data_IF_750325016040
#
_entry.id   IF_750325016040
#
_cell.length_a   1.000
_cell.length_b   1.000
_cell.length_c   1.000
_cell.angle_alpha   90.00
_cell.angle_beta   90.00
_cell.angle_gamma   90.00
#
_symmetry.space_group_name_H-M   'P 1'
#
loop_
_entity.id
_entity.type
_entity.pdbx_description
1 polymer ?
#
# COMPACT_ATOMS: atom_id res chain seq x y z
N UNK A 1 -48.79 -23.93 34.12
CA UNK A 1 -48.05 -22.81 34.16
C UNK A 1 -47.42 -22.75 32.66
N UNK A 2 -47.51 -22.06 31.59
CA UNK A 2 -46.89 -21.57 30.69
C UNK A 2 -45.71 -21.08 30.96
N UNK A 3 -44.34 -21.39 29.75
CA UNK A 3 -43.31 -20.48 30.04
C UNK A 3 -43.65 -19.21 28.95
N UNK A 4 -42.78 -18.50 29.43
CA UNK A 4 -42.60 -17.00 29.11
C UNK A 4 -40.88 -17.10 29.39
N UNK A 5 -40.36 -17.87 28.50
CA UNK A 5 -38.63 -17.76 27.82
C UNK A 5 -38.05 -16.09 27.58
N UNK A 6 -37.60 -15.42 28.38
CA UNK A 6 -37.62 -13.81 27.57
C UNK A 6 -36.64 -14.34 26.49
N UNK A 7 -37.02 -14.10 24.96
CA UNK A 7 -35.91 -13.82 24.21
C UNK A 7 -35.12 -12.58 23.97
N UNK A 8 -33.99 -13.17 24.12
CA UNK A 8 -33.26 -12.46 24.63
C UNK A 8 -33.01 -11.57 23.35
N UNK A 9 -32.93 -10.18 22.89
CA UNK A 9 -32.91 -9.29 21.98
C UNK A 9 -32.34 -9.96 21.18
N UNK A 10 -31.92 -10.16 19.80
CA UNK A 10 -30.41 -10.38 19.13
C UNK A 10 -30.21 -9.73 19.02
N UNK A 11 -29.06 -8.96 19.46
CA UNK A 11 -28.08 -7.71 18.72
C UNK A 11 -28.00 -7.98 17.38
N UNK A 12 -29.02 -6.90 16.63
CA UNK A 12 -28.71 -6.38 15.23
C UNK A 12 -27.60 -5.50 15.45
N UNK A 13 -26.89 -6.63 14.26
CA UNK A 13 -25.42 -5.47 14.25
C UNK A 13 -25.83 -4.33 12.95
N UNK A 14 -25.98 -3.35 13.74
CA UNK A 14 -26.47 -1.87 12.62
C UNK A 14 -24.90 -1.73 12.43
N UNK A 15 -24.83 -1.70 10.96
CA UNK A 15 -24.54 -0.98 10.29
C UNK A 15 -23.00 0.27 10.92
N UNK A 16 -22.24 0.08 10.82
CA UNK A 16 -21.18 1.12 11.08
C UNK A 16 -21.30 2.77 11.29
N UNK A 17 -20.77 3.54 11.99
CA UNK A 17 -21.51 4.88 11.88
C UNK A 17 -21.05 5.87 11.29
N UNK A 18 -21.96 6.74 10.30
CA UNK A 18 -21.94 7.83 9.77
C UNK A 18 -20.78 8.35 10.30
N UNK A 19 -19.54 8.98 9.48
CA UNK A 19 -18.25 10.03 9.77
C UNK A 19 -19.54 11.39 10.26
N UNK A 20 -18.71 11.38 11.58
CA UNK A 20 -19.08 12.35 12.24
C UNK A 20 -17.79 13.45 12.81
N UNK A 21 -16.91 13.29 12.25
CA UNK A 21 -15.71 14.02 12.41
C UNK A 21 -14.52 12.83 13.66
N UNK A 22 -13.31 13.73 14.17
CA UNK A 22 -12.68 13.44 15.10
C UNK A 22 -11.41 12.87 14.62
N UNK A 23 -10.82 12.76 15.44
CA UNK A 23 -9.31 12.10 14.97
C UNK A 23 -9.04 10.95 14.58
N UNK A 24 -10.56 9.82 15.75
CA UNK A 24 -10.18 8.54 15.60
C UNK A 24 -10.92 8.15 14.21
N UNK A 25 -12.11 8.69 13.59
CA UNK A 25 -12.28 8.41 12.28
C UNK A 25 -11.97 9.02 11.20
N UNK A 26 -10.99 10.23 11.34
CA UNK A 26 -9.74 10.53 10.37
C UNK A 26 -8.59 9.86 9.97
N UNK A 27 -8.37 9.06 11.18
CA UNK A 27 -6.94 8.00 10.94
C UNK A 27 -7.35 6.93 10.93
N UNK A 28 -8.25 6.29 11.21
CA UNK A 28 -8.97 5.22 10.93
C UNK A 28 -9.17 4.94 8.71
N UNK A 29 -9.89 5.89 8.38
CA UNK A 29 -10.33 6.70 7.17
C UNK A 29 -8.60 6.83 6.14
N UNK A 30 -7.89 7.37 6.99
CA UNK A 30 -6.49 7.78 6.16
C UNK A 30 -5.72 6.61 6.26
N UNK A 31 -5.85 5.50 7.18
CA UNK A 31 -5.10 4.13 7.14
C UNK A 31 -5.71 3.01 5.95
N UNK A 32 -7.05 3.15 5.56
CA UNK A 32 -7.45 2.33 4.64
C UNK A 32 -7.24 3.04 3.38
N UNK A 33 -7.58 4.54 2.89
CA UNK A 33 -7.00 4.82 2.34
C UNK A 33 -5.50 4.68 1.90
N UNK A 34 -4.72 5.00 2.25
CA UNK A 34 -3.36 4.54 1.96
C UNK A 34 -2.80 2.85 1.75
N UNK A 35 -3.68 2.09 2.59
CA UNK A 35 -3.73 0.88 2.05
C UNK A 35 -3.95 0.43 0.83
N UNK A 36 -5.26 0.72 0.26
CA UNK A 36 -5.72 0.41 -0.76
C UNK A 36 -4.66 1.11 -2.32
N UNK A 37 -4.26 2.42 -1.53
CA UNK A 37 -3.51 3.16 -2.65
C UNK A 37 -2.16 2.38 -3.02
N UNK A 38 -1.55 1.90 -1.85
CA UNK A 38 -0.40 1.01 -1.57
C UNK A 38 -0.32 -0.32 -2.24
N UNK A 39 -1.40 -0.68 -2.07
CA UNK A 39 -1.90 -1.83 -3.51
C UNK A 39 -2.08 -2.13 -4.46
N UNK A 40 -2.79 -1.11 -5.07
CA UNK A 40 -2.39 -0.65 -6.65
C UNK A 40 -1.21 -0.30 -6.26
N UNK A 41 -0.44 0.44 -5.88
CA UNK A 41 0.72 0.92 -6.37
C UNK A 41 1.28 -1.10 -6.50
N UNK A 42 1.74 -1.36 -5.43
CA UNK A 42 2.51 -2.95 -5.55
C UNK A 42 1.86 -3.65 -7.10
N UNK A 43 0.67 -3.23 -7.22
CA UNK A 43 0.31 -3.79 -8.33
C UNK A 43 0.88 -3.49 -10.14
N UNK A 44 0.81 -1.84 -9.95
CA UNK A 44 2.21 -1.52 -11.47
C UNK A 44 3.51 -1.88 -10.43
N UNK A 45 3.84 -2.02 -10.07
CA UNK A 45 5.40 -1.93 -9.20
C UNK A 45 5.65 -3.86 -9.88
N UNK A 46 4.90 -4.31 -9.54
CA UNK A 46 4.70 -5.73 -9.64
C UNK A 46 4.81 -5.87 -11.29
N UNK A 47 4.20 -5.34 -11.72
CA UNK A 47 3.83 -5.10 -13.77
C UNK A 47 4.91 -4.37 -14.56
N UNK A 48 5.67 -3.39 -13.67
CA UNK A 48 6.94 -2.65 -13.61
C UNK A 48 7.88 -4.21 -13.92
N UNK A 49 8.26 -4.65 -12.91
CA UNK A 49 9.01 -5.57 -12.84
C UNK A 49 8.82 -6.60 -13.72
N UNK A 50 7.69 -7.11 -14.12
CA UNK A 50 7.57 -8.21 -15.30
C UNK A 50 7.35 -7.59 -16.70
N UNK A 51 8.28 -6.73 -16.83
CA UNK A 51 8.87 -5.96 -18.23
C UNK A 51 10.32 -6.23 -18.18
N UNK A 52 10.66 -6.87 -17.58
CA UNK A 52 12.62 -7.13 -17.31
C UNK A 52 12.44 -8.69 -18.11
N UNK A 53 11.13 -9.39 -18.15
CA UNK A 53 10.82 -10.67 -19.38
C UNK A 53 11.26 -10.42 -20.71
N UNK A 54 11.23 -9.05 -21.10
CA UNK A 54 11.32 -8.15 -21.99
C UNK A 54 12.88 -7.71 -22.52
N UNK A 55 13.47 -7.86 -21.16
CA UNK A 55 15.10 -7.18 -21.07
C UNK A 55 15.13 -5.72 -20.65
N UNK A 56 16.04 -5.43 -20.69
CA UNK A 56 16.62 -3.86 -20.45
C UNK A 56 15.76 -2.86 -20.32
N UNK A 57 15.64 -3.02 -22.30
CA UNK A 57 14.71 -1.92 -22.85
C UNK A 57 13.18 -1.86 -22.22
N UNK A 58 12.81 -2.51 -22.29
CA UNK A 58 11.65 -3.15 -22.10
C UNK A 58 11.13 -2.81 -20.66
N UNK A 59 11.98 -2.94 -19.61
CA UNK A 59 11.57 -2.09 -18.54
C UNK A 59 11.88 -0.53 -18.23
N UNK A 60 13.34 -0.45 -19.49
CA UNK A 60 13.18 1.30 -18.83
C UNK A 60 12.43 2.24 -20.27
N UNK A 61 11.78 1.46 -21.20
CA UNK A 61 10.42 1.97 -21.86
C UNK A 61 9.28 2.53 -20.87
N UNK A 62 8.56 1.25 -20.26
CA UNK A 62 7.82 1.07 -19.61
C UNK A 62 7.53 2.01 -17.82
N UNK A 63 9.31 2.53 -17.36
CA UNK A 63 9.81 3.26 -16.17
C UNK A 63 10.24 4.64 -16.58
N UNK A 64 10.17 4.56 -17.91
CA UNK A 64 10.05 6.34 -18.56
C UNK A 64 9.06 7.35 -17.57
N UNK A 65 7.73 6.70 -17.65
CA UNK A 65 7.39 7.61 -17.39
C UNK A 65 7.24 8.66 -16.02
N UNK A 66 7.82 7.53 -15.27
CA UNK A 66 8.14 7.59 -13.63
C UNK A 66 9.01 8.50 -13.93
N UNK A 67 10.55 8.68 -14.45
CA UNK A 67 11.27 9.51 -14.17
C UNK A 67 11.31 10.96 -14.52
N UNK A 68 10.64 11.84 -15.51
CA UNK A 68 9.88 12.38 -15.35
C UNK A 68 9.69 13.71 -14.58
N UNK A 69 9.91 14.57 -14.50
CA UNK A 69 10.33 15.84 -13.06
C UNK A 69 8.80 15.60 -12.87
N UNK A 70 7.48 15.93 -13.80
CA UNK A 70 6.42 15.95 -13.31
C UNK A 70 5.64 14.83 -12.38
N UNK A 71 6.53 14.06 -12.18
CA UNK A 71 5.79 12.54 -11.51
C UNK A 71 6.57 12.57 -10.30
N UNK A 72 7.61 13.32 -9.81
CA UNK A 72 8.10 12.94 -8.35
C UNK A 72 7.02 13.58 -7.45
N UNK A 73 6.12 14.68 -7.53
CA UNK A 73 5.31 14.75 -6.61
C UNK A 73 4.66 13.43 -6.27
N UNK A 74 4.27 12.65 -7.15
CA UNK A 74 3.28 11.39 -6.97
C UNK A 74 4.03 10.20 -5.94
N UNK A 75 5.76 9.93 -6.62
CA UNK A 75 6.15 9.05 -5.78
C UNK A 75 6.72 10.05 -4.28
N UNK A 76 6.72 10.99 -3.98
CA UNK A 76 6.74 11.61 -2.52
C UNK A 76 5.41 10.90 -2.19
N UNK A 77 4.63 11.65 -2.99
CA UNK A 77 3.31 11.26 -2.46
C UNK A 77 2.56 9.86 -1.72
N UNK A 78 2.96 8.98 -2.63
CA UNK A 78 3.02 7.47 -2.51
C UNK A 78 3.89 7.05 -1.15
N UNK A 79 5.56 8.04 -1.08
CA UNK A 79 6.50 7.45 0.14
C UNK A 79 5.13 7.49 1.20
N UNK A 80 5.05 9.27 1.22
CA UNK A 80 4.33 9.31 2.59
C UNK A 80 3.12 8.51 2.54
N UNK A 81 2.22 8.30 1.71
CA UNK A 81 1.18 7.35 2.11
C UNK A 81 2.49 5.57 2.28
N UNK A 82 2.90 5.25 2.16
CA UNK A 82 3.16 3.98 2.86
C UNK A 82 3.98 4.71 4.39
N UNK A 83 4.37 5.50 4.55
CA UNK A 83 4.95 6.21 6.10
C UNK A 83 4.04 6.53 6.63
N UNK A 84 2.83 7.08 6.07
CA UNK A 84 1.49 7.06 7.25
C UNK A 84 1.30 5.60 7.18
N UNK A 85 0.80 4.52 6.48
CA UNK A 85 0.09 3.52 6.69
C UNK A 85 1.08 2.67 7.53
N UNK A 86 2.36 2.76 7.97
CA UNK A 86 3.41 1.86 8.52
C UNK A 86 3.12 2.74 10.37
N UNK A 87 2.99 3.84 10.45
CA UNK A 87 3.14 4.49 11.50
C UNK A 87 2.02 4.51 12.53
N UNK A 88 0.82 4.20 11.20
CA UNK A 88 -0.52 4.37 11.95
C UNK A 88 -0.76 2.58 12.12
N UNK A 89 -0.10 2.21 11.47
CA UNK A 89 -0.41 0.43 11.96
C UNK A 89 0.64 -0.01 12.83
N UNK A 90 1.39 0.58 13.13
CA UNK A 90 1.82 0.19 14.35
C UNK A 90 1.49 0.62 15.27
N UNK A 91 0.99 2.14 15.59
CA UNK A 91 0.07 2.46 16.79
C UNK A 91 -1.04 1.41 16.99
N UNK A 92 -1.89 0.92 16.01
CA UNK A 92 -2.47 -0.02 16.19
C UNK A 92 -2.38 -1.41 16.47
N UNK A 93 -1.26 -1.78 16.00
CA UNK A 93 -0.72 -2.91 16.51
C UNK A 93 -0.10 -2.94 17.64
N UNK A 94 0.24 -1.78 18.18
CA UNK A 94 0.73 -1.93 19.60
C UNK A 94 -0.81 -1.64 20.56
N UNK A 95 -1.97 -1.44 20.45
CA UNK A 95 -3.13 -1.30 21.11
C UNK A 95 -3.55 -2.47 20.66
N UNK A 96 -3.46 -3.36 19.95
CA UNK A 96 -4.19 -4.48 19.74
C UNK A 96 -3.28 -5.69 20.36
N UNK A 97 -1.76 -5.94 21.06
CA UNK A 97 -0.81 -6.64 21.43
C UNK A 97 -0.48 -6.39 22.47
N UNK A 98 -0.98 -4.74 23.10
CA UNK A 98 -0.78 -4.18 24.43
C UNK A 98 -1.71 -3.00 25.06
N UNK A 99 -2.86 -3.90 25.24
CA UNK A 99 -4.41 -3.25 25.40
C UNK A 99 -3.77 -2.16 26.41
N UNK A 100 -3.12 -2.06 27.37
CA UNK A 100 -3.09 -1.46 28.20
C UNK A 100 -2.44 0.32 27.83
N UNK A 101 -2.03 0.39 26.62
CA UNK A 101 -1.06 1.14 25.85
C UNK A 101 -2.47 2.46 25.53
N UNK A 102 -3.62 1.56 24.82
CA UNK A 102 -5.18 2.47 24.84
C UNK A 102 -5.08 3.76 25.61
N UNK A 103 -4.85 3.78 27.08
CA UNK A 103 -4.80 4.76 27.82
C UNK A 103 -4.10 6.06 27.61
N UNK A 104 -2.97 5.82 26.78
CA UNK A 104 -1.70 7.09 26.46
C UNK A 104 -2.26 7.09 25.05
N UNK A 105 -3.71 6.79 24.23
CA UNK A 105 -4.11 6.83 22.83
C UNK A 105 -3.32 8.41 22.48
N UNK A 106 -3.75 9.79 22.91
CA UNK A 106 -3.15 10.76 22.57
C UNK A 106 -1.80 11.42 22.39
N UNK A 107 -1.39 10.65 23.19
CA UNK A 107 0.28 11.07 23.68
C UNK A 107 1.34 10.29 22.65
N UNK A 108 0.70 8.35 21.90
CA UNK A 108 0.76 7.98 21.60
C UNK A 108 0.73 8.56 19.52
N UNK A 109 -0.61 8.97 19.19
CA UNK A 109 -1.18 10.28 18.78
C UNK A 109 -0.20 11.02 18.29
N UNK A 110 -0.16 11.99 19.39
CA UNK A 110 0.79 13.46 18.88
C UNK A 110 2.63 12.62 18.44
N UNK A 111 2.93 11.65 19.56
CA UNK A 111 4.28 11.52 18.73
C UNK A 111 4.46 10.63 17.49
N UNK A 112 3.35 9.72 17.21
CA UNK A 112 3.28 9.15 15.50
C UNK A 112 3.11 10.47 14.13
N UNK A 113 2.11 11.26 14.93
CA UNK A 113 2.15 12.45 14.04
C UNK A 113 3.37 13.44 14.03
N UNK A 114 3.71 13.57 14.79
CA UNK A 114 5.55 14.56 14.77
C UNK A 114 5.97 13.85 13.81
N UNK A 115 6.79 12.39 14.67
CA UNK A 115 7.31 11.27 13.80
C UNK A 115 6.85 11.36 12.02
N UNK A 116 6.05 11.53 11.66
CA UNK A 116 5.33 11.46 10.80
C UNK A 116 5.31 12.93 9.69
N UNK A 117 5.56 14.16 10.67
CA UNK A 117 5.49 15.23 9.59
C UNK A 117 6.97 15.51 9.78
N UNK A 118 7.95 15.15 10.79
CA UNK A 118 9.24 15.09 10.58
C UNK A 118 9.79 13.92 9.35
N UNK A 119 9.08 12.90 9.33
CA UNK A 119 10.03 11.91 8.16
C UNK A 119 9.52 13.20 6.72
N UNK A 120 8.04 13.00 7.05
CA UNK A 120 7.74 13.39 5.23
C UNK A 120 8.41 14.99 5.09
N UNK A 121 8.47 16.26 6.16
CA UNK A 121 9.34 17.00 5.61
C UNK A 121 10.54 16.73 5.13
N UNK A 122 11.19 15.61 5.12
CA UNK A 122 12.72 14.93 4.85
C UNK A 122 12.82 14.90 3.51
N UNK A 123 11.57 13.45 3.65
CA UNK A 123 11.07 12.98 2.50
C UNK A 123 10.81 14.10 1.36
N UNK A 124 10.22 14.73 1.87
CA UNK A 124 9.71 15.89 0.65
C UNK A 124 10.96 16.90 0.06
N UNK A 125 11.65 17.23 0.87
CA UNK A 125 12.79 18.16 1.04
C UNK A 125 13.70 17.41 -0.05
N UNK A 126 14.29 15.88 0.15
CA UNK A 126 15.43 15.05 -0.44
C UNK A 126 15.42 14.95 -2.13
N UNK A 127 13.59 14.76 -2.04
CA UNK A 127 12.77 14.64 -3.58
C UNK A 127 12.53 15.39 -4.47
N UNK A 128 11.82 16.89 -3.92
CA UNK A 128 11.89 17.76 -4.42
C UNK A 128 12.87 18.71 -5.03
N UNK A 129 13.96 18.55 -4.65
CA UNK A 129 15.32 19.40 -4.63
C UNK A 129 15.32 19.69 -5.61
N UNK A 130 15.16 18.52 -6.80
CA UNK A 130 15.95 18.93 -8.05
C UNK A 130 14.80 19.43 -8.84
N UNK A 131 13.78 19.74 -8.28
CA UNK A 131 12.85 20.51 -9.19
C UNK A 131 13.21 22.15 -9.15
N UNK A 132 13.34 22.17 -8.01
CA UNK A 132 14.07 23.92 -7.10
C UNK A 132 14.74 24.61 -8.01
N UNK A 133 14.38 25.88 -8.79
CA UNK A 133 14.84 26.40 -9.99
C UNK A 133 14.63 25.82 -11.49
N UNK A 134 13.59 24.34 -11.52
CA UNK A 134 13.64 24.46 -12.82
C UNK A 134 12.26 25.05 -13.21
N UNK A 135 12.77 25.69 -14.53
CA UNK A 135 11.76 26.26 -15.23
C UNK A 135 9.90 25.20 -15.72
N UNK A 136 8.86 26.02 -15.24
CA UNK A 136 7.62 24.81 -15.23
C UNK A 136 7.37 24.80 -16.97
N UNK A 137 7.58 24.98 -17.49
CA UNK A 137 8.48 24.52 -19.34
C UNK A 137 8.73 22.69 -19.33
N UNK A 138 10.16 23.13 -18.06
CA UNK A 138 11.01 21.99 -18.45
C UNK A 138 9.94 20.47 -17.13
N UNK A 139 9.63 21.02 -15.90
CA UNK A 139 8.81 20.28 -14.96
C UNK A 139 7.91 19.84 -15.89
N UNK A 140 7.02 20.38 -17.07
CA UNK A 140 5.73 20.10 -17.58
C UNK A 140 5.97 19.21 -19.20
N UNK A 141 7.21 19.48 -19.28
CA UNK A 141 7.83 18.53 -20.87
C UNK A 141 7.35 17.26 -20.76
N UNK A 142 6.60 16.92 -22.09
CA UNK A 142 6.23 15.83 -22.43
C UNK A 142 7.22 15.24 -23.35
N UNK A 143 8.27 14.14 -23.48
CA UNK A 143 8.90 13.02 -23.73
C UNK A 143 7.92 12.49 -25.16
N UNK A 144 6.88 11.82 -24.91
CA UNK A 144 6.01 11.02 -25.41
C UNK A 144 4.43 11.05 -25.57
N UNK A 145 3.60 10.83 -25.95
CA UNK A 145 2.14 10.65 -26.17
C UNK A 145 2.31 9.23 -25.51
N UNK A 146 2.97 8.17 -26.04
CA UNK A 146 3.09 6.96 -25.17
C UNK A 146 3.34 7.04 -23.54
N UNK A 147 4.46 8.19 -23.14
CA UNK A 147 4.38 8.07 -21.84
C UNK A 147 3.23 9.00 -20.99
N UNK A 148 2.39 9.88 -21.47
CA UNK A 148 1.17 10.20 -21.26
C UNK A 148 0.23 9.20 -21.16
N UNK A 149 0.33 8.50 -21.99
CA UNK A 149 -1.06 7.25 -21.61
C UNK A 149 -0.82 6.25 -20.82
N UNK A 150 0.30 6.16 -20.54
CA UNK A 150 0.61 5.14 -19.24
C UNK A 150 1.13 5.86 -17.88
N UNK A 151 1.23 7.03 -18.07
CA UNK A 151 0.39 7.90 -16.93
C UNK A 151 -0.44 8.20 -16.45
N UNK A 152 -1.48 8.39 -17.28
CA UNK A 152 -2.89 8.45 -17.33
C UNK A 152 -3.55 6.86 -16.69
N UNK A 153 -2.87 5.77 -17.29
CA UNK A 153 -3.45 4.37 -16.80
C UNK A 153 -2.98 4.37 -15.61
N UNK A 154 -1.78 5.16 -15.25
CA UNK A 154 -1.41 4.90 -14.01
C UNK A 154 -2.38 5.96 -12.99
N UNK A 155 -1.75 7.20 -13.24
CA UNK A 155 -2.39 7.88 -12.48
C UNK A 155 -4.10 8.19 -12.17
N UNK A 156 -4.75 7.13 -13.05
CA UNK A 156 -5.77 7.90 -13.06
C UNK A 156 -6.83 6.55 -11.79
N UNK A 157 -6.44 5.49 -12.07
CA UNK A 157 -7.28 4.42 -10.90
C UNK A 157 -6.69 4.48 -9.55
N UNK A 158 -5.55 5.26 -9.33
CA UNK A 158 -5.03 5.89 -7.69
C UNK A 158 -5.91 7.15 -7.67
N UNK A 159 -5.35 7.83 -8.57
CA UNK A 159 -6.16 9.17 -8.38
C UNK A 159 -7.58 9.28 -8.14
N UNK A 160 -8.29 9.01 -9.13
CA UNK A 160 -10.23 9.11 -9.28
C UNK A 160 -10.16 8.95 -7.52
N UNK A 161 -10.14 6.92 -7.42
CA UNK A 161 -10.69 6.90 -6.26
C UNK A 161 -10.21 7.55 -5.03
N UNK A 162 -9.00 7.73 -5.26
CA UNK A 162 -8.28 8.74 -3.81
C UNK A 162 -8.81 9.96 -3.51
N UNK A 163 -8.91 10.74 -4.29
CA UNK A 163 -9.92 12.68 -4.92
C UNK A 163 -10.82 11.62 -4.53
N UNK A 164 -12.15 10.62 -4.92
CA UNK A 164 -13.34 10.31 -4.47
C UNK A 164 -13.23 10.14 -3.43
N UNK A 165 -12.87 9.25 -2.78
CA UNK A 165 -12.69 9.02 -1.16
C UNK A 165 -12.29 10.30 -0.18
N UNK A 166 -11.55 10.70 -0.88
CA UNK A 166 -11.09 12.50 0.06
C UNK A 166 -12.45 13.25 -0.34
N UNK A 167 -12.90 13.62 -1.35
CA UNK A 167 -13.94 14.36 -1.43
C UNK A 167 -15.53 13.75 -0.75
N UNK A 168 -15.56 12.51 -0.99
CA UNK A 168 -16.69 11.88 0.01
C UNK A 168 -16.40 12.01 1.72
N UNK A 169 -15.32 12.10 2.13
CA UNK A 169 -15.13 12.18 3.54
C UNK A 169 -14.29 13.47 4.00
N UNK A 170 -14.44 14.61 3.21
CA UNK A 170 -14.63 15.62 3.43
C UNK A 170 -15.42 16.31 3.36
N UNK A 171 -16.92 15.81 3.45
CA UNK A 171 -18.20 16.19 4.14
C UNK A 171 -18.78 17.15 2.84
N UNK A 172 -18.25 17.16 2.22
CA UNK A 172 -18.55 18.09 0.50
C UNK A 172 -19.75 17.67 -0.11
N UNK A 173 -19.37 15.74 -0.17
CA UNK A 173 -19.94 15.09 -0.68
C UNK A 173 -21.56 14.56 -0.01
N UNK A 174 -22.70 14.67 -1.04
CA UNK A 174 -23.98 14.03 0.07
C UNK A 174 -23.90 12.58 0.23
N UNK A 175 -23.80 12.66 1.88
CA UNK A 175 -24.43 11.42 2.53
C UNK A 175 -23.83 10.17 2.78
N UNK A 176 -23.81 9.36 4.03
CA UNK A 176 -23.87 7.86 3.51
C UNK A 176 -22.54 7.15 3.79
N UNK A 177 -21.80 8.39 4.00
CA UNK A 177 -20.34 7.39 4.48
C UNK A 177 -20.31 6.69 5.41
N UNK A 178 -19.72 5.44 5.62
CA UNK A 178 -19.48 4.31 6.77
C UNK A 178 -17.84 4.11 7.28
N UNK A 179 -17.64 5.03 8.42
CA UNK A 179 -16.27 4.73 8.79
C UNK A 179 -16.17 3.49 10.71
N UNK A 180 -15.58 3.20 11.00
CA UNK A 180 -15.05 3.05 12.17
C UNK A 180 -14.48 3.78 12.88
N UNK A 181 -15.49 4.35 14.52
CA UNK A 181 -14.63 5.17 15.26
C UNK A 181 -12.93 4.99 15.80
N UNK A 182 -12.96 3.29 16.08
CA UNK A 182 -11.40 2.83 15.71
C UNK A 182 -10.59 2.28 14.69
N UNK A 183 -9.56 1.97 14.56
CA UNK A 183 -8.67 1.10 13.19
C UNK A 183 -8.53 0.23 14.71
N UNK A 184 -8.46 -0.10 15.96
CA UNK A 184 -8.12 -1.43 16.45
C UNK A 184 -9.24 -2.49 16.25
N UNK A 185 -9.13 -3.88 16.05
CA UNK A 185 -9.80 -5.03 16.07
C UNK A 185 -9.53 -5.95 16.97
N UNK A 186 -9.92 -6.40 18.16
CA UNK A 186 -9.39 -7.41 18.63
C UNK A 186 -9.63 -8.86 17.91
N UNK A 187 -8.24 -10.11 18.76
CA UNK A 187 -8.04 -11.16 17.83
C UNK A 187 -9.82 -11.96 17.94
N UNK A 188 -9.74 -12.15 16.60
CA UNK A 188 -11.49 -13.27 16.10
C UNK A 188 -10.90 -14.80 17.09
N UNK A 189 -11.99 -14.73 18.04
CA UNK A 189 -12.04 -15.74 18.87
C UNK A 189 -12.58 -17.53 18.50
N UNK A 190 -13.20 -17.18 17.25
CA UNK A 190 -14.30 -18.32 16.85
C UNK A 190 -13.51 -19.20 15.23
N UNK A 191 -12.91 -18.31 14.59
CA UNK A 191 -12.23 -18.80 13.56
C UNK A 191 -10.94 -18.94 13.84
N UNK A 192 -9.90 -19.86 13.35
CA UNK A 192 -8.72 -20.28 13.38
C UNK A 192 -7.38 -19.53 12.31
N UNK A 193 -8.45 -19.29 10.83
CA UNK A 193 -8.19 -18.46 9.42
C UNK A 193 -8.08 -17.30 10.08
N UNK A 194 -9.46 -16.77 10.45
CA UNK A 194 -9.02 -15.03 10.53
C UNK A 194 -8.22 -15.15 12.02
N UNK A 195 -7.83 -15.66 12.93
CA UNK A 195 -6.86 -15.78 14.29
C UNK A 195 -6.11 -15.37 13.32
N UNK A 196 -5.39 -16.56 12.15
CA UNK A 196 -3.59 -16.79 12.04
C UNK A 196 -3.74 -15.34 10.56
N UNK A 197 -4.74 -14.77 9.84
CA UNK A 197 -4.19 -13.88 9.35
C UNK A 197 -4.51 -12.30 10.12
N UNK A 198 -5.43 -12.38 11.08
CA UNK A 198 -4.96 -11.38 12.19
C UNK A 198 -3.82 -11.47 12.30
N UNK A 199 -2.92 -12.36 13.14
CA UNK A 199 -1.67 -12.00 13.40
C UNK A 199 -0.51 -11.80 12.73
N UNK A 200 -0.73 -12.16 11.32
CA UNK A 200 -0.31 -12.04 9.94
C UNK A 200 0.29 -10.75 9.51
N UNK A 201 -1.12 -9.90 9.92
CA UNK A 201 -1.12 -8.80 9.33
C UNK A 201 -0.63 -7.71 10.18
N UNK A 202 0.12 -8.12 12.16
CA UNK A 202 0.27 -7.86 12.46
C UNK A 202 2.25 -8.13 12.16
N UNK A 203 2.41 -9.23 12.11
CA UNK A 203 3.75 -9.56 11.94
C UNK A 203 4.35 -9.72 10.98
N UNK A 204 3.55 -9.37 9.48
CA UNK A 204 3.75 -9.08 8.51
C UNK A 204 4.42 -7.25 8.58
N UNK A 205 3.55 -6.33 9.22
CA UNK A 205 3.66 -5.24 9.60
C UNK A 205 5.41 -4.85 9.89
N UNK A 206 5.38 -5.38 10.94
CA UNK A 206 6.46 -5.22 11.62
C UNK A 206 8.03 -5.31 10.85
N UNK A 207 7.55 -6.50 10.14
CA UNK A 207 9.03 -7.50 9.20
C UNK A 207 8.86 -6.24 7.62
N UNK A 208 7.81 -6.07 7.40
CA UNK A 208 7.73 -4.46 6.17
C UNK A 208 8.05 -3.56 6.65
N UNK A 209 8.39 -3.09 7.78
CA UNK A 209 8.96 -1.88 8.30
C UNK A 209 10.52 -1.78 8.18
N UNK A 210 11.14 -2.74 8.12
CA UNK A 210 12.74 -3.13 7.80
C UNK A 210 12.36 -3.45 6.14
N UNK A 211 11.72 -4.44 6.05
CA UNK A 211 12.31 -4.60 4.30
C UNK A 211 11.93 -3.80 3.20
N UNK A 212 10.89 -2.58 4.01
CA UNK A 212 10.03 -1.69 2.57
C UNK A 212 11.14 -0.87 2.72
N UNK A 213 11.29 -0.19 4.03
CA UNK A 213 11.62 0.48 3.99
C UNK A 213 13.63 0.84 3.60
N UNK A 214 13.91 -0.45 4.06
CA UNK A 214 15.04 -0.85 3.16
C UNK A 214 15.23 -0.90 1.71
N UNK A 215 14.25 -1.32 1.39
CA UNK A 215 14.13 -0.90 -0.33
C UNK A 215 13.73 0.37 -1.09
N UNK A 216 12.94 0.80 -0.35
CA UNK A 216 12.99 2.60 -0.55
C UNK A 216 13.88 3.38 -0.50
N UNK A 217 14.53 3.24 0.91
CA UNK A 217 16.32 3.98 0.68
C UNK A 217 17.28 3.65 -0.51
N UNK A 218 17.54 1.77 -0.76
CA UNK A 218 17.97 1.48 -1.58
C UNK A 218 17.51 2.03 -3.02
N UNK A 219 16.39 2.27 -4.01
CA UNK A 219 15.47 2.73 -4.90
C UNK A 219 15.09 3.90 -4.65
N UNK A 220 15.03 4.69 -4.26
CA UNK A 220 14.40 5.96 -4.12
C UNK A 220 15.33 6.99 -3.31
N UNK A 221 16.57 6.67 -2.68
CA UNK A 221 17.73 8.17 -1.99
C UNK A 221 18.98 7.57 -2.70
N UNK A 222 19.78 6.26 -2.12
CA UNK A 222 20.50 5.83 -2.54
C UNK A 222 20.88 5.83 -3.80
N UNK A 223 20.12 5.03 -5.15
CA UNK A 223 19.68 5.15 -6.59
C UNK A 223 18.55 5.63 -6.79
N UNK A 224 18.24 7.00 -6.88
CA UNK A 224 17.33 7.53 -7.24
C UNK A 224 16.57 7.17 -8.31
N UNK A 225 14.94 7.02 -8.49
CA UNK A 225 14.63 7.13 -9.85
C UNK A 225 14.66 7.09 -11.08
N UNK A 226 15.41 7.97 -11.55
CA UNK A 226 16.15 8.43 -12.63
C UNK A 226 16.90 7.51 -13.44
N UNK A 227 17.86 7.15 -12.10
CA UNK A 227 18.83 6.13 -12.49
C UNK A 227 18.49 5.04 -12.81
N UNK A 228 17.86 4.38 -11.96
CA UNK A 228 17.23 2.89 -12.02
C UNK A 228 16.60 2.48 -13.65
N UNK A 229 17.47 1.51 -14.19
CA UNK A 229 17.44 1.31 -15.92
C UNK A 229 17.52 -0.14 -15.22
N UNK A 230 17.00 -1.07 -16.26
CA UNK A 230 16.81 -2.55 -16.09
C UNK A 230 18.36 -3.07 -16.27
N UNK A 231 19.26 -2.57 -16.76
CA UNK A 231 20.26 -3.09 -16.78
C UNK A 231 20.85 -2.99 -15.58
N UNK A 232 20.89 -2.11 -14.50
CA UNK A 232 21.16 -1.56 -13.28
C UNK A 232 20.84 -2.59 -12.00
N UNK A 233 19.20 -3.17 -12.49
CA UNK A 233 18.82 -4.26 -12.02
C UNK A 233 19.35 -5.79 -12.42
N UNK A 234 19.49 -5.97 -13.52
CA UNK A 234 20.45 -7.21 -13.43
C UNK A 234 22.03 -7.05 -13.04
N UNK A 235 22.71 -6.12 -13.75
CA UNK A 235 24.07 -5.71 -12.50
C UNK A 235 23.61 -6.24 -11.07
N UNK A 236 22.92 -5.22 -10.69
CA UNK A 236 22.41 -5.90 -9.03
C UNK A 236 22.38 -7.24 -8.93
N UNK A 237 21.56 -7.76 -9.57
CA UNK A 237 21.25 -9.45 -9.16
C UNK A 237 22.74 -10.14 -9.43
N UNK A 238 23.38 -9.92 -10.24
CA UNK A 238 24.88 -10.28 -10.84
C UNK A 238 26.22 -10.17 -9.53
N UNK A 239 25.21 -8.98 -8.63
CA UNK A 239 26.54 -9.02 -7.62
C UNK A 239 26.14 -9.85 -6.72
N UNK A 240 25.10 -10.17 -6.34
CA UNK A 240 24.75 -10.80 -5.23
C UNK A 240 23.30 -12.01 -5.31
N UNK A 241 23.34 -12.95 -6.31
CA UNK A 241 22.33 -13.57 -7.10
C UNK A 241 21.00 -13.78 -6.09
N UNK A 242 21.78 -14.86 -4.75
CA UNK A 242 20.99 -15.59 -3.92
C UNK A 242 20.41 -14.20 -3.06
N UNK A 243 20.93 -13.50 -2.86
CA UNK A 243 20.85 -12.48 -1.57
C UNK A 243 19.87 -11.37 -2.03
N UNK A 244 19.70 -11.07 -3.27
CA UNK A 244 18.85 -10.45 -3.90
C UNK A 244 17.73 -11.37 -4.26
N UNK A 245 17.41 -12.06 -4.92
CA UNK A 245 16.01 -13.09 -4.70
C UNK A 245 15.23 -13.15 -3.30
N UNK A 246 16.12 -13.41 -1.86
CA UNK A 246 15.87 -13.61 -1.37
C UNK A 246 15.18 -12.60 -0.72
N UNK A 247 15.54 -11.55 -0.96
CA UNK A 247 15.03 -10.14 -0.26
C UNK A 247 13.45 -9.98 -0.86
N UNK A 248 13.85 -9.69 -2.06
CA UNK A 248 13.01 -9.45 -3.01
C UNK A 248 11.81 -9.77 -3.02
N UNK A 249 11.80 -11.61 -3.01
CA UNK A 249 10.72 -11.74 -2.31
C UNK A 249 10.20 -12.34 -1.24
N UNK A 250 10.80 -12.20 -0.46
CA UNK A 250 10.60 -11.83 1.29
C UNK A 250 9.75 -10.32 1.07
N UNK A 251 10.13 -9.28 -0.01
CA UNK A 251 9.03 -7.74 0.58
C UNK A 251 7.91 -8.66 -0.98
N UNK A 252 8.04 -9.09 -1.85
CA UNK A 252 7.04 -9.33 -2.50
C UNK A 252 6.21 -10.37 -1.84
N UNK A 253 6.40 -11.26 -1.22
CA UNK A 253 5.65 -12.07 -0.29
C UNK A 253 4.93 -11.39 0.83
N UNK A 254 5.61 -10.80 1.95
CA UNK A 254 5.04 -9.84 2.64
C UNK A 254 4.55 -8.99 2.37
N UNK A 255 4.41 -8.11 1.42
CA UNK A 255 4.09 -6.85 0.93
C UNK A 255 2.63 -7.12 0.42
N UNK A 256 2.86 -8.27 -0.38
CA UNK A 256 1.40 -8.65 -1.63
C UNK A 256 0.70 -9.20 -0.61
N UNK A 257 0.71 -10.17 -0.05
CA UNK A 257 -0.17 -10.78 1.18
C UNK A 257 -0.55 -10.32 2.17
N UNK A 258 0.33 -9.50 3.27
CA UNK A 258 -0.58 -8.17 3.56
C UNK A 258 -1.33 -7.00 2.80
N UNK A 259 -1.24 -6.79 2.12
CA UNK A 259 -2.09 -6.27 1.00
C UNK A 259 -3.02 -6.71 0.43
N UNK A 260 -3.46 -7.85 0.07
CA UNK A 260 -4.23 -8.55 -0.42
C UNK A 260 -5.15 -8.87 0.83
N UNK A 261 -4.77 -9.38 2.05
CA UNK A 261 -5.55 -9.60 2.99
C UNK A 261 -6.15 -8.25 3.90
N UNK A 262 -5.37 -7.41 3.60
CA UNK A 262 -5.82 -5.90 4.28
C UNK A 262 -7.09 -5.07 3.20
N UNK A 263 -6.66 -5.41 1.80
CA UNK A 263 -8.09 -5.39 1.00
C UNK A 263 -9.24 -6.48 0.67
N UNK A 264 -9.01 -7.52 1.07
CA UNK A 264 -10.04 -8.60 1.65
C UNK A 264 -10.91 -7.56 2.88
N UNK A 265 -10.71 -7.88 4.09
CA UNK A 265 -10.96 -6.85 4.93
C UNK A 265 -11.66 -5.71 4.54
N UNK A 266 -11.11 -4.77 3.67
CA UNK A 266 -11.62 -3.70 3.40
C UNK A 266 -13.18 -3.53 2.54
N UNK A 267 -12.85 -4.52 1.88
CA UNK A 267 -13.77 -4.79 0.34
C UNK A 267 -15.18 -5.74 1.60
N UNK A 268 -14.97 -6.67 2.69
CA UNK A 268 -15.76 -7.55 3.26
C UNK A 268 -16.33 -6.18 4.03
N UNK A 269 -16.23 -5.45 4.41
CA UNK A 269 -16.73 -4.05 5.27
C UNK A 269 -17.87 -3.45 4.52
N UNK A 270 -17.77 -3.37 3.20
CA UNK A 270 -18.53 -2.51 2.33
C UNK A 270 -19.73 -3.29 1.48
N UNK A 271 -19.08 -5.07 1.68
CA UNK A 271 -19.85 -5.95 0.62
C UNK A 271 -20.95 -7.19 1.63
N UNK A 272 -22.03 -6.89 0.94
CA UNK A 272 -22.95 -7.56 1.72
C UNK A 272 -22.93 -9.32 1.23
N UNK A 273 -23.27 -10.07 2.49
CA UNK A 273 -22.68 -11.61 2.32
C UNK A 273 -23.81 -12.01 1.67
N UNK A 274 -23.12 -12.83 0.45
CA UNK A 274 -23.60 -13.19 -0.77
C UNK A 274 -23.02 -13.91 -1.70
N UNK A 275 -23.74 -14.57 -2.94
CA UNK A 275 -22.83 -15.22 -3.93
C UNK A 275 -22.05 -14.17 -4.52
N UNK A 276 -22.18 -12.70 -5.00
CA UNK A 276 -21.04 -11.45 -5.85
C UNK A 276 -19.87 -11.38 -4.62
N UNK A 277 -20.28 -11.06 -3.61
CA UNK A 277 -19.27 -11.55 -2.45
C UNK A 277 -18.17 -12.37 -2.57
N UNK A 278 -19.05 -13.28 -2.45
CA UNK A 278 -18.22 -14.43 -2.94
C UNK A 278 -16.78 -14.79 -4.34
N UNK A 279 -17.75 -14.39 -5.39
CA UNK A 279 -16.74 -14.21 -6.53
C UNK A 279 -16.42 -13.23 -6.61
N UNK A 280 -16.23 -11.79 -6.24
CA UNK A 280 -15.08 -10.74 -5.90
C UNK A 280 -13.82 -11.56 -5.09
N UNK A 281 -14.15 -11.94 -4.21
CA UNK A 281 -12.85 -12.13 -3.36
C UNK A 281 -12.25 -13.42 -3.61
N UNK A 282 -13.00 -14.01 -4.63
CA UNK A 282 -12.71 -15.47 -5.53
C UNK A 282 -11.68 -14.79 -6.91
N UNK A 283 -12.24 -13.92 -7.63
CA UNK A 283 -11.38 -13.08 -8.40
C UNK A 283 -9.94 -12.75 -7.93
N UNK A 284 -10.22 -11.68 -7.32
CA UNK A 284 -8.95 -11.00 -6.21
C UNK A 284 -8.07 -12.25 -5.50
N UNK A 285 -8.53 -13.19 -4.89
CA UNK A 285 -7.58 -14.73 -4.65
C UNK A 285 -6.69 -15.10 -5.98
N UNK A 286 -7.77 -15.42 -6.65
CA UNK A 286 -7.13 -16.05 -8.37
C UNK A 286 -6.00 -14.75 -9.32
N UNK A 287 -6.36 -13.52 -9.27
CA UNK A 287 -5.67 -12.31 -9.38
C UNK A 287 -3.89 -12.27 -8.36
N UNK A 288 -4.49 -12.50 -7.35
CA UNK A 288 -3.31 -12.43 -5.88
C UNK A 288 -2.82 -13.53 -6.62
N UNK A 289 -2.55 -14.75 -6.11
CA UNK A 289 -2.01 -15.63 -6.55
C UNK A 289 -1.17 -15.86 -8.21
N UNK A 290 -1.89 -15.29 -9.19
CA UNK A 290 -1.56 -15.43 -10.16
C UNK A 290 -0.43 -14.23 -10.44
N UNK A 291 -0.47 -13.02 -10.00
CA UNK A 291 0.38 -11.92 -9.98
C UNK A 291 1.41 -12.42 -8.96
N UNK A 292 1.57 -13.09 -7.80
CA UNK A 292 2.51 -13.08 -6.33
C UNK A 292 3.45 -14.02 -7.63
N UNK A 293 2.72 -15.30 -8.56
CA UNK A 293 3.92 -16.34 -9.24
C UNK A 293 4.30 -15.89 -10.76
N UNK A 294 3.48 -14.79 -10.95
CA UNK A 294 4.81 -13.84 -12.06
C UNK A 294 5.63 -12.95 -11.55
N UNK A 295 4.99 -12.35 -10.56
CA UNK A 295 6.42 -11.05 -9.57
C UNK A 295 7.32 -12.24 -9.02
N UNK A 296 7.10 -13.56 -8.52
CA UNK A 296 8.12 -14.61 -7.87
C UNK A 296 9.33 -14.80 -9.41
N UNK A 297 8.27 -15.24 -10.14
CA UNK A 297 8.95 -16.00 -11.72
C UNK A 297 10.11 -14.82 -12.27
N UNK A 298 9.69 -13.32 -11.60
CA UNK A 298 10.32 -12.52 -12.97
C UNK A 298 11.95 -12.24 -11.52
N UNK A 299 11.75 -12.44 -10.69
CA UNK A 299 12.94 -12.64 -9.77
C UNK A 299 14.07 -13.28 -10.32
N UNK A 300 13.05 -15.00 -10.37
CA UNK A 300 14.72 -15.63 -11.18
C UNK A 300 15.08 -16.11 -12.19
N UNK A 301 13.80 -15.30 -13.10
CA UNK A 301 14.59 -15.08 -14.41
C UNK A 301 15.52 -13.68 -14.42
N UNK A 302 15.45 -12.72 -13.72
CA UNK A 302 16.44 -11.89 -13.72
C UNK A 302 18.07 -12.49 -13.44
N UNK A 303 17.81 -12.96 -12.00
CA UNK A 303 18.51 -14.18 -11.72
C UNK A 303 19.60 -15.08 -12.31
N UNK A 304 18.90 -15.79 -13.06
CA UNK A 304 19.14 -16.49 -14.55
C UNK A 304 20.04 -16.01 -15.59
N UNK A 305 19.80 -14.75 -15.57
CA UNK A 305 19.76 -14.11 -16.93
C UNK A 305 20.77 -12.85 -16.78
N UNK A 306 21.08 -12.75 -15.51
CA UNK A 306 22.48 -11.41 -15.14
C UNK A 306 23.62 -11.84 -15.37
N UNK A 307 23.92 -12.82 -15.97
CA UNK A 307 25.39 -13.23 -16.30
C UNK A 307 24.98 -13.00 -17.80
N UNK A 308 24.15 -13.44 -18.25
CA UNK A 308 24.39 -12.99 -19.91
C UNK A 308 24.17 -11.82 -20.13
N UNK A 309 24.00 -11.03 -19.61
CA UNK A 309 23.47 -9.40 -19.92
C UNK A 309 24.86 -8.54 -19.34
N UNK A 310 25.80 -8.98 -19.16
CA UNK A 310 26.98 -8.01 -19.67
C UNK A 310 27.86 -7.66 -20.42
#
# INVERSE_FOLDING_TARGET
MSSTAATRPKASAKRGTLYLGGTGMLTWLLHRISGIAVVYFLTLHIYEALQLFGGPEAYNEATAAYKQPWFRPFEVALILAVTYHALNGLRVSMFDLIPQTTKHHRTIFKIGAALFVLIALAISFVMLRPLIGMPLSDIFKVESTSTLIYALVIVLPVGLPVLYLAWRGSGLATGPLIVSPSSSRPAPTTSQFERAMWSFMRLSGFIMIILVFTHITLMHFINPIENITGQFVFERFAAAPFLWVIVDLAILFFAWLHGLNGLRIVLTDYMRRGTGRKVVLSLIGVFGVAWFALGAWVLFYVQQNAALLK
#
